data_IF_456548774744
#
_entry.id   IF_456548774744
#
_cell.length_a   1.000
_cell.length_b   1.000
_cell.length_c   1.000
_cell.angle_alpha   90.00
_cell.angle_beta   90.00
_cell.angle_gamma   90.00
#
_symmetry.space_group_name_H-M   'P 1'
#
loop_
_entity.id
_entity.type
_entity.pdbx_description
1 polymer ?
#
# COMPACT_ATOMS: atom_id res chain seq x y z
N UNK A 1 -5.56 19.56 -10.16
CA UNK A 1 -4.46 18.91 -10.39
C UNK A 1 -4.38 17.93 -9.09
N UNK A 2 -4.12 16.50 -9.76
CA UNK A 2 -3.64 15.21 -8.41
C UNK A 2 -2.07 15.73 -8.03
N UNK A 3 -1.58 16.23 -6.76
CA UNK A 3 -0.89 16.49 -6.25
C UNK A 3 -0.20 14.81 -5.98
N UNK A 4 0.72 14.10 -6.07
CA UNK A 4 1.52 13.15 -5.03
C UNK A 4 1.93 13.16 -4.13
N UNK A 5 1.20 13.35 -3.05
CA UNK A 5 1.78 13.42 -1.70
C UNK A 5 2.68 11.90 -1.66
N UNK A 6 3.91 12.91 -1.25
CA UNK A 6 5.15 11.48 -0.56
C UNK A 6 5.60 12.18 0.71
N UNK A 7 5.06 11.07 1.82
CA UNK A 7 4.69 10.51 2.73
C UNK A 7 5.98 9.79 3.31
N UNK A 8 7.27 9.75 3.61
CA UNK A 8 8.23 8.70 4.36
C UNK A 8 7.97 7.51 5.04
N UNK A 9 6.87 6.47 4.64
CA UNK A 9 6.71 5.34 6.12
C UNK A 9 7.85 4.37 5.95
N UNK A 10 8.39 4.19 7.12
CA UNK A 10 9.30 3.28 7.26
C UNK A 10 8.92 1.61 7.07
N UNK A 11 9.15 1.41 6.20
CA UNK A 11 9.06 0.25 5.97
C UNK A 11 10.34 -0.57 6.21
N UNK A 12 9.79 -2.20 6.91
CA UNK A 12 11.23 -3.43 7.28
C UNK A 12 11.53 -3.84 6.08
N UNK A 13 13.10 -4.17 6.55
CA UNK A 13 13.92 -4.08 5.25
C UNK A 13 13.77 -5.52 4.47
N UNK A 14 13.22 -6.42 5.30
CA UNK A 14 12.82 -7.63 4.66
C UNK A 14 11.32 -7.91 3.91
N UNK A 15 9.85 -6.93 4.50
CA UNK A 15 9.37 -6.53 3.97
C UNK A 15 9.70 -5.95 2.33
N UNK A 16 10.10 -5.40 2.40
CA UNK A 16 11.07 -4.56 1.32
C UNK A 16 11.47 -5.72 0.39
N UNK A 17 11.89 -6.27 0.76
CA UNK A 17 12.67 -7.53 0.03
C UNK A 17 11.78 -8.76 -1.25
N UNK A 18 10.65 -8.70 0.41
CA UNK A 18 9.96 -10.00 -0.28
C UNK A 18 8.79 -9.08 -1.16
N UNK A 19 8.57 -7.53 -1.24
CA UNK A 19 7.45 -6.87 -2.11
C UNK A 19 8.37 -6.83 -3.81
N UNK A 20 9.92 -6.98 -3.34
CA UNK A 20 10.61 -6.75 -4.51
C UNK A 20 10.51 -8.48 -5.41
N UNK A 21 10.67 -8.92 -4.21
CA UNK A 21 10.41 -10.61 -4.81
C UNK A 21 8.88 -10.84 -5.43
N UNK A 22 7.96 -10.37 -4.88
CA UNK A 22 6.98 -10.65 -5.28
C UNK A 22 6.17 -9.79 -6.88
N UNK A 23 7.37 -8.98 -6.56
CA UNK A 23 6.81 -7.88 -8.41
C UNK A 23 7.66 -8.66 -9.55
N UNK A 24 8.58 -9.05 -8.96
CA UNK A 24 9.51 -9.89 -10.41
C UNK A 24 8.70 -10.92 -10.28
N UNK A 25 7.99 -12.02 -9.64
CA UNK A 25 7.35 -13.12 -9.96
C UNK A 25 6.13 -12.65 -11.16
N UNK A 26 5.51 -11.26 -10.33
CA UNK A 26 4.45 -11.76 -11.39
C UNK A 26 5.02 -10.89 -12.74
N UNK A 27 6.27 -9.91 -12.99
CA UNK A 27 6.77 -10.03 -14.55
C UNK A 27 6.63 -10.89 -15.09
N UNK A 28 7.25 -11.66 -14.43
CA UNK A 28 8.31 -13.16 -14.96
C UNK A 28 6.92 -13.97 -15.74
N UNK A 29 5.59 -14.12 -14.85
CA UNK A 29 4.89 -15.02 -15.26
C UNK A 29 4.14 -14.26 -16.22
N UNK A 30 3.45 -13.06 -16.38
CA UNK A 30 3.06 -12.54 -17.25
C UNK A 30 3.23 -11.73 -18.15
N UNK A 31 4.56 -10.99 -18.43
CA UNK A 31 5.39 -10.44 -19.31
C UNK A 31 5.09 -8.93 -19.34
N UNK A 32 4.16 -8.27 -18.24
CA UNK A 32 3.93 -7.01 -18.09
C UNK A 32 4.82 -6.75 -17.27
N UNK A 33 4.51 -5.12 -17.73
CA UNK A 33 5.80 -4.39 -16.33
C UNK A 33 4.21 -4.03 -15.26
N UNK A 34 4.90 -4.40 -14.34
CA UNK A 34 4.61 -4.42 -13.32
C UNK A 34 4.89 -3.92 -11.75
N UNK A 35 5.38 -2.53 -11.21
CA UNK A 35 5.80 -1.31 -11.04
C UNK A 35 5.89 -1.90 -9.00
N UNK A 36 6.75 -1.62 -8.36
CA UNK A 36 7.11 -1.87 -6.77
C UNK A 36 5.65 -0.69 -6.44
N UNK A 37 5.58 0.39 -7.12
CA UNK A 37 4.56 1.98 -6.89
C UNK A 37 3.09 1.09 -6.78
N UNK A 38 2.79 0.23 -7.93
CA UNK A 38 1.55 -0.12 -8.25
C UNK A 38 1.22 -1.26 -7.31
N UNK A 39 2.14 -2.49 -6.99
CA UNK A 39 2.36 -3.46 -6.01
C UNK A 39 1.52 -2.95 -4.52
N UNK A 40 2.28 -1.44 -3.96
CA UNK A 40 1.69 -0.38 -2.58
C UNK A 40 0.31 -0.58 -3.05
N UNK A 41 0.29 0.25 -4.11
CA UNK A 41 -1.13 0.74 -4.51
C UNK A 41 -2.19 -0.23 -4.22
N UNK A 42 -2.00 -1.29 -4.79
CA UNK A 42 -2.98 -2.74 -4.85
C UNK A 42 -3.18 -2.98 -3.55
N UNK A 43 -1.92 -2.93 -3.06
CA UNK A 43 -2.05 -3.60 -1.01
C UNK A 43 -2.49 -2.67 -0.55
N UNK A 44 -2.76 -1.50 -0.59
CA UNK A 44 -3.31 -0.31 -0.08
C UNK A 44 -4.90 -0.74 -0.46
N UNK A 45 -5.02 -0.67 -1.33
CA UNK A 45 -6.76 -0.57 -1.87
C UNK A 45 -7.36 -2.05 -1.43
N UNK A 46 -6.35 -3.11 -1.03
CA UNK A 46 -7.12 -4.34 -0.91
C UNK A 46 -7.22 -4.04 0.83
N UNK A 47 -6.30 -3.39 1.44
CA UNK A 47 -6.22 -3.18 2.81
C UNK A 47 -7.25 -2.24 3.25
N UNK A 48 -7.95 -1.34 2.56
CA UNK A 48 -8.86 0.11 3.04
C UNK A 48 -10.11 -0.74 2.66
N UNK A 49 -9.92 -1.90 1.63
CA UNK A 49 -11.67 -2.70 1.30
C UNK A 49 -11.65 -3.45 2.50
N UNK A 50 -10.57 -4.35 3.46
CA UNK A 50 -10.47 -5.23 4.65
C UNK A 50 -11.40 -4.04 5.50
N UNK A 51 -10.24 -2.82 5.91
CA UNK A 51 -10.55 -1.90 7.04
C UNK A 51 -12.25 -1.48 7.24
N UNK A 52 -12.52 -1.26 5.98
CA UNK A 52 -13.47 -0.56 5.42
C UNK A 52 -15.15 -1.32 5.81
N UNK A 53 -14.85 -3.18 5.69
CA UNK A 53 -16.03 -4.08 6.42
C UNK A 53 -15.32 -4.13 7.68
N UNK A 54 -14.28 -4.30 8.27
CA UNK A 54 -13.73 -5.06 9.17
C UNK A 54 -14.47 -3.64 10.47
N UNK A 55 -14.01 -2.47 10.23
CA UNK A 55 -14.19 -1.36 11.35
C UNK A 55 -15.28 0.03 10.58
N UNK A 56 -15.63 -0.36 9.81
CA UNK A 56 -16.12 0.79 8.67
C UNK A 56 -18.06 0.76 9.04
N UNK A 57 -18.38 -0.66 9.15
CA UNK A 57 -19.72 -1.47 9.13
C UNK A 57 -19.90 -1.37 7.71
N UNK A 58 -18.99 -2.14 6.77
CA UNK A 58 -18.84 -1.96 5.43
C UNK A 58 -19.54 -0.55 4.46
N UNK A 59 -19.30 0.39 5.23
CA UNK A 59 -19.24 1.89 4.58
C UNK A 59 -18.30 1.93 4.06
N UNK A 60 -18.09 3.32 3.09
CA UNK A 60 -16.69 3.67 2.19
C UNK A 60 -16.00 4.72 3.50
N UNK A 61 -14.45 4.09 3.07
CA UNK A 61 -13.39 5.13 3.89
C UNK A 61 -13.61 6.65 3.07
N UNK A 62 -14.09 7.60 4.16
CA UNK A 62 -13.62 8.80 3.49
C UNK A 62 -12.17 9.55 3.56
N UNK A 63 -11.52 10.08 2.68
CA UNK A 63 -10.10 11.15 2.89
C UNK A 63 -10.37 12.14 4.60
N UNK A 64 -9.18 11.28 5.13
CA UNK A 64 -8.97 12.59 6.29
C UNK A 64 -7.43 12.73 6.17
N UNK A 65 -7.49 14.53 6.56
CA UNK A 65 -6.22 15.17 6.01
C UNK A 65 -5.39 15.33 7.72
N UNK A 66 -5.77 14.90 8.42
CA UNK A 66 -5.28 14.96 10.12
C UNK A 66 -4.34 14.05 10.37
N UNK A 67 -3.10 14.89 10.57
CA UNK A 67 -1.99 13.64 10.23
C UNK A 67 -1.72 12.58 11.49
N UNK A 68 -1.78 11.35 11.14
CA UNK A 68 -1.22 10.35 11.94
C UNK A 68 0.12 10.80 12.57
N UNK A 69 -0.12 10.21 13.84
CA UNK A 69 1.68 9.97 14.76
C UNK A 69 2.64 9.54 13.69
N UNK A 70 3.59 10.09 14.07
CA UNK A 70 4.90 8.85 13.14
C UNK A 70 4.97 7.53 13.39
N UNK A 71 5.31 6.77 12.70
CA UNK A 71 5.49 5.38 12.65
C UNK A 71 5.99 5.12 13.98
N UNK A 72 5.91 4.02 14.51
CA UNK A 72 7.29 4.16 15.69
C UNK A 72 7.59 1.74 15.12
N UNK A 73 8.77 1.90 14.48
CA UNK A 73 8.82 0.79 14.79
C UNK A 73 8.67 -0.90 15.52
N UNK A 74 8.13 -1.60 15.00
CA UNK A 74 8.00 -2.70 16.20
C UNK A 74 8.97 -3.08 16.64
#
# INVERSE_FOLDING_TARGET
MSQKATSPTNIDTDLLALARAAVRIVQRKTGRRYTLAQFFREATIAQLRQVSRDYNDGRPITPDETPLPPGRPA
#
